data_IF_096839583746
#
_entry.id   IF_096839583746
#
_cell.length_a   1.000
_cell.length_b   1.000
_cell.length_c   1.000
_cell.angle_alpha   90.00
_cell.angle_beta   90.00
_cell.angle_gamma   90.00
#
_symmetry.space_group_name_H-M   'P 1'
#
loop_
_entity.id
_entity.type
_entity.pdbx_description
1 polymer ?
#
# COMPACT_ATOMS: atom_id res chain seq x y z
N UNK A 1 -41.61 -29.52 1.74
CA UNK A 1 -41.08 -28.15 2.67
C UNK A 1 -40.51 -27.77 1.34
N UNK A 2 -40.76 -26.91 0.33
CA UNK A 2 -39.90 -26.33 -0.49
C UNK A 2 -39.17 -25.28 -0.19
N UNK A 3 -37.66 -25.56 -0.58
CA UNK A 3 -36.69 -25.21 -0.40
C UNK A 3 -36.94 -23.30 -0.98
N UNK A 4 -37.30 -22.55 -0.96
CA UNK A 4 -37.99 -21.86 -1.47
C UNK A 4 -36.94 -20.45 -1.11
N UNK A 5 -35.69 -19.94 -2.07
CA UNK A 5 -34.86 -19.23 -1.41
C UNK A 5 -35.35 -18.25 -2.62
N UNK A 6 -35.79 -17.44 -1.15
CA UNK A 6 -36.47 -15.86 -1.86
C UNK A 6 -35.11 -15.20 -2.58
N UNK A 7 -35.28 -14.63 -3.88
CA UNK A 7 -34.73 -13.89 -4.88
C UNK A 7 -34.00 -12.76 -4.24
N UNK A 8 -32.97 -12.59 -3.90
CA UNK A 8 -31.98 -11.96 -3.50
C UNK A 8 -32.26 -9.95 -4.07
N UNK A 9 -32.46 -9.83 -5.18
CA UNK A 9 -32.70 -8.80 -6.12
C UNK A 9 -34.53 -7.99 -5.59
N UNK A 10 -35.41 -9.38 -5.01
CA UNK A 10 -36.71 -9.00 -4.47
C UNK A 10 -36.54 -8.35 -2.91
N UNK A 11 -35.68 -9.15 -2.12
CA UNK A 11 -35.31 -8.26 -0.81
C UNK A 11 -35.05 -6.82 -0.36
N UNK A 12 -34.15 -6.75 -1.40
CA UNK A 12 -32.97 -5.57 -1.72
C UNK A 12 -34.10 -4.23 -2.26
N UNK A 13 -35.17 -4.17 -3.16
CA UNK A 13 -36.02 -3.38 -3.63
C UNK A 13 -36.59 -2.54 -2.11
N UNK A 14 -37.06 -3.74 -1.14
CA UNK A 14 -37.30 -3.25 -0.10
C UNK A 14 -36.44 -2.25 1.11
N UNK A 15 -35.07 -2.46 0.97
CA UNK A 15 -34.26 -2.10 2.19
C UNK A 15 -33.35 -0.92 1.71
N UNK A 16 -33.34 -0.70 0.33
CA UNK A 16 -32.40 0.21 -0.01
C UNK A 16 -30.99 0.15 -0.06
N UNK A 17 -30.56 -1.05 0.59
CA UNK A 17 -29.14 -1.20 1.14
C UNK A 17 -28.56 -2.19 0.08
N UNK A 18 -27.01 -1.57 -0.40
CA UNK A 18 -26.33 -2.33 -1.09
C UNK A 18 -26.66 -3.96 -0.79
N UNK A 19 -26.19 -4.69 -2.06
CA UNK A 19 -26.37 -5.81 -1.67
C UNK A 19 -24.88 -6.52 -2.07
N UNK A 20 -24.49 -5.77 -3.08
CA UNK A 20 -22.94 -6.78 -3.59
C UNK A 20 -22.22 -5.45 -3.88
N UNK A 21 -20.67 -5.21 -3.37
CA UNK A 21 -20.03 -4.47 -3.59
C UNK A 21 -18.77 -4.83 -4.25
N UNK A 22 -17.87 -4.14 -5.11
CA UNK A 22 -16.80 -4.55 -5.67
C UNK A 22 -15.69 -4.06 -4.54
N UNK A 23 -14.74 -4.88 -4.66
CA UNK A 23 -13.03 -4.33 -3.61
C UNK A 23 -12.41 -4.80 -5.43
N UNK A 24 -11.56 -3.93 -5.36
CA UNK A 24 -10.52 -3.83 -6.62
C UNK A 24 -8.70 -4.03 -6.11
N UNK A 25 -8.55 -4.59 -6.22
CA UNK A 25 -6.79 -4.73 -5.17
C UNK A 25 -5.65 -4.69 -6.89
N UNK A 26 -4.91 -4.09 -6.00
CA UNK A 26 -3.60 -3.76 -7.29
C UNK A 26 -2.77 -5.62 -7.07
N UNK A 27 -2.70 -6.29 -5.82
CA UNK A 27 -1.94 -7.51 -6.07
C UNK A 27 -2.36 -8.14 -5.03
N UNK A 28 -2.66 -9.48 -4.72
CA UNK A 28 -3.58 -10.15 -3.61
C UNK A 28 -2.54 -11.22 -3.36
N UNK A 29 -0.90 -11.13 -3.53
CA UNK A 29 0.30 -11.86 -3.24
C UNK A 29 1.04 -11.10 -2.23
N UNK A 30 0.55 -9.98 -1.76
CA UNK A 30 1.39 -8.85 -0.69
C UNK A 30 0.18 -9.06 0.27
N UNK A 31 0.58 -9.77 1.36
CA UNK A 31 -0.11 -9.37 2.40
C UNK A 31 -0.88 -8.10 2.97
N UNK A 32 -0.29 -7.04 2.56
CA UNK A 32 -1.19 -5.62 2.49
C UNK A 32 -2.49 -5.84 2.47
N UNK A 33 -2.49 -5.67 1.14
CA UNK A 33 -4.20 -6.56 0.85
C UNK A 33 -5.02 -7.49 0.97
N UNK A 34 -4.75 -8.58 1.47
CA UNK A 34 -4.79 -9.36 2.10
C UNK A 34 -5.41 -9.20 3.48
N UNK A 35 -5.03 -8.42 4.22
CA UNK A 35 -5.51 -7.55 5.28
C UNK A 35 -6.54 -6.69 4.94
N UNK A 36 -6.14 -5.91 4.33
CA UNK A 36 -7.06 -5.09 3.99
C UNK A 36 -8.56 -5.44 3.28
N UNK A 37 -8.49 -6.62 2.28
CA UNK A 37 -9.42 -7.10 1.86
C UNK A 37 -10.21 -7.72 2.69
N UNK A 38 -9.42 -8.43 3.81
CA UNK A 38 -10.42 -9.05 5.31
C UNK A 38 -10.91 -8.05 5.83
N UNK A 39 -10.69 -6.77 5.88
CA UNK A 39 -11.87 -5.30 7.05
C UNK A 39 -12.52 -5.58 5.65
N UNK A 40 -12.62 -5.54 4.43
CA UNK A 40 -13.32 -4.91 3.73
C UNK A 40 -14.58 -6.17 4.10
N UNK A 41 -14.30 -7.49 3.81
CA UNK A 41 -15.12 -8.75 4.10
C UNK A 41 -15.84 -8.94 5.32
N UNK A 42 -15.11 -8.40 6.11
CA UNK A 42 -16.00 -8.39 7.73
C UNK A 42 -16.82 -7.64 7.32
N UNK A 43 -16.58 -6.38 7.69
CA UNK A 43 -16.97 -4.94 7.41
C UNK A 43 -18.68 -5.49 6.78
N UNK A 44 -18.24 -6.06 5.36
CA UNK A 44 -19.56 -6.14 4.75
C UNK A 44 -20.50 -6.92 4.92
N UNK A 45 -19.88 -7.73 5.86
CA UNK A 45 -20.85 -9.24 6.19
C UNK A 45 -21.75 -9.13 7.39
N UNK A 46 -21.00 -7.90 8.46
CA UNK A 46 -21.78 -7.39 9.46
C UNK A 46 -23.24 -6.83 8.74
N UNK A 47 -23.17 -6.31 7.90
CA UNK A 47 -24.31 -5.56 7.52
C UNK A 47 -24.94 -6.45 6.04
N UNK A 48 -24.73 -8.12 6.01
CA UNK A 48 -25.21 -8.39 4.69
C UNK A 48 -25.05 -8.61 3.66
N UNK A 49 -24.35 -8.10 3.03
CA UNK A 49 -23.23 -8.01 1.98
C UNK A 49 -22.01 -8.33 1.50
N UNK A 50 -22.26 -9.02 -0.18
CA UNK A 50 -21.25 -9.97 -0.50
C UNK A 50 -20.31 -8.86 -0.97
N UNK A 51 -18.54 -9.41 -1.19
CA UNK A 51 -17.78 -9.08 -1.45
C UNK A 51 -17.42 -9.87 -2.80
N UNK A 52 -17.04 -8.80 -4.18
CA UNK A 52 -16.48 -8.92 -5.50
C UNK A 52 -15.35 -8.61 -5.71
N UNK A 53 -14.36 -9.51 -5.12
CA UNK A 53 -12.65 -9.29 -4.91
C UNK A 53 -12.39 -9.32 -6.12
N UNK A 54 -11.76 -8.39 -6.83
CA UNK A 54 -10.60 -8.35 -8.38
C UNK A 54 -9.75 -7.79 -7.74
N UNK A 55 -8.34 -8.64 -8.97
CA UNK A 55 -7.21 -8.18 -9.14
C UNK A 55 -6.48 -7.56 -9.72
N UNK A 56 -5.88 -6.71 -10.02
CA UNK A 56 -5.21 -6.06 -11.28
C UNK A 56 -4.00 -6.68 -11.74
N UNK A 57 -3.34 -7.10 -10.47
CA UNK A 57 -1.78 -7.35 -10.94
C UNK A 57 -1.05 -6.80 -11.89
N UNK A 58 -1.36 -5.35 -11.89
CA UNK A 58 -0.80 -3.83 -12.68
C UNK A 58 -0.73 -4.04 -14.02
N UNK A 59 -1.94 -4.35 -14.44
CA UNK A 59 -2.77 -4.99 -15.49
C UNK A 59 -3.33 -4.09 -16.20
N UNK A 60 -3.62 -2.65 -17.25
CA UNK A 60 -4.72 -2.51 -17.55
C UNK A 60 -6.03 -3.24 -18.23
N UNK A 61 -5.32 -4.26 -19.00
CA UNK A 61 -6.36 -5.31 -19.76
C UNK A 61 -6.85 -5.76 -18.12
N UNK A 62 -6.75 -6.73 -17.47
CA UNK A 62 -7.28 -6.64 -16.47
C UNK A 62 -7.88 -5.86 -15.67
N UNK A 63 -7.66 -4.59 -15.48
CA UNK A 63 -8.38 -3.67 -14.99
C UNK A 63 -9.89 -3.30 -15.61
N UNK A 64 -9.52 -2.92 -16.97
CA UNK A 64 -10.78 -2.83 -17.61
C UNK A 64 -11.54 -4.17 -17.93
N UNK A 65 -10.69 -5.29 -17.90
CA UNK A 65 -12.06 -6.61 -17.78
C UNK A 65 -12.17 -6.59 -16.23
N UNK A 66 -12.11 -6.32 -15.29
CA UNK A 66 -12.76 -6.22 -13.54
C UNK A 66 -13.91 -5.10 -13.97
N UNK A 67 -13.74 -4.03 -14.30
CA UNK A 67 -14.59 -3.11 -14.51
C UNK A 67 -15.73 -3.76 -15.20
N UNK A 68 -15.55 -4.15 -16.47
CA UNK A 68 -16.41 -4.80 -17.17
C UNK A 68 -17.20 -5.89 -16.33
N UNK A 69 -16.68 -6.34 -15.54
CA UNK A 69 -17.17 -7.60 -14.65
C UNK A 69 -18.13 -7.44 -13.98
N UNK A 70 -17.67 -5.96 -13.14
CA UNK A 70 -18.00 -5.89 -11.95
C UNK A 70 -19.27 -5.46 -12.50
N UNK A 71 -19.53 -4.19 -13.26
CA UNK A 71 -21.02 -3.94 -14.41
C UNK A 71 -21.63 -5.36 -14.68
N UNK A 72 -21.09 -6.20 -14.99
CA UNK A 72 -22.37 -6.97 -15.25
C UNK A 72 -22.74 -7.50 -14.19
N UNK A 73 -21.58 -7.80 -12.54
CA UNK A 73 -22.46 -8.27 -11.40
C UNK A 73 -23.39 -7.38 -11.24
N UNK A 74 -23.57 -6.18 -11.40
CA UNK A 74 -24.50 -5.12 -10.68
C UNK A 74 -24.23 -4.73 -9.02
N UNK A 75 -22.86 -4.55 -9.45
CA UNK A 75 -22.59 -4.15 -7.92
C UNK A 75 -22.86 -2.75 -7.46
N UNK A 76 -23.35 -2.23 -5.86
CA UNK A 76 -24.34 -1.37 -6.01
C UNK A 76 -23.17 -0.18 -5.20
N UNK A 77 -21.33 -0.62 -5.57
CA UNK A 77 -20.55 0.46 -5.51
C UNK A 77 -18.86 -0.06 -5.34
N UNK A 78 -17.87 0.58 -5.23
CA UNK A 78 -16.65 -0.17 -5.39
C UNK A 78 -15.35 0.47 -4.54
N UNK A 79 -14.94 -0.05 -3.68
CA UNK A 79 -13.91 0.30 -3.03
C UNK A 79 -12.52 -0.07 -3.97
N UNK A 80 -11.67 1.10 -4.11
CA UNK A 80 -10.77 0.30 -5.49
C UNK A 80 -9.11 1.03 -5.08
N UNK A 81 -8.41 0.38 -4.92
CA UNK A 81 -6.96 0.61 -5.12
C UNK A 81 -6.36 0.36 -6.21
N UNK A 82 -6.04 1.85 -6.56
CA UNK A 82 -5.34 2.40 -8.15
C UNK A 82 -3.88 1.11 -8.49
N UNK A 83 -3.97 0.68 -9.67
CA UNK A 83 -2.63 0.13 -10.00
C UNK A 83 -2.10 1.30 -10.87
N UNK A 84 -3.20 1.86 -12.12
CA UNK A 84 -2.89 2.48 -12.80
C UNK A 84 -3.59 3.72 -12.94
N UNK A 85 -2.58 5.06 -12.77
CA UNK A 85 -3.28 5.97 -13.11
C UNK A 85 -3.91 7.06 -14.28
N UNK A 86 -3.33 6.43 -15.35
CA UNK A 86 -3.45 6.23 -16.97
C UNK A 86 -5.35 6.34 -17.35
N UNK A 87 -6.10 5.42 -16.30
CA UNK A 87 -6.99 4.75 -16.81
C UNK A 87 -8.35 5.59 -15.88
N UNK A 88 -8.52 7.20 -16.11
CA UNK A 88 -9.82 7.61 -15.71
C UNK A 88 -10.64 7.09 -16.03
N UNK A 89 -10.79 6.17 -17.23
CA UNK A 89 -11.69 5.84 -17.88
C UNK A 89 -12.59 4.52 -17.51
N UNK A 90 -11.58 3.64 -16.98
CA UNK A 90 -12.30 2.68 -15.88
C UNK A 90 -13.03 3.04 -15.05
N UNK A 91 -12.62 4.50 -13.85
CA UNK A 91 -13.04 4.57 -12.81
C UNK A 91 -14.24 5.13 -13.09
N UNK A 92 -14.11 6.07 -14.13
CA UNK A 92 -15.24 6.75 -14.49
C UNK A 92 -16.74 5.59 -15.09
N UNK A 93 -16.25 4.61 -15.67
CA UNK A 93 -17.20 3.32 -16.00
C UNK A 93 -18.21 2.59 -14.62
N UNK A 94 -16.83 2.90 -13.61
CA UNK A 94 -17.71 2.04 -12.25
C UNK A 94 -17.99 3.36 -11.22
N UNK A 95 -17.77 4.85 -11.38
CA UNK A 95 -18.65 5.73 -11.09
C UNK A 95 -20.57 6.18 -11.71
N UNK A 96 -20.29 5.29 -13.05
CA UNK A 96 -21.26 5.06 -13.60
C UNK A 96 -23.14 3.72 -12.67
N UNK A 97 -22.18 2.93 -11.79
CA UNK A 97 -22.42 1.78 -11.70
C UNK A 97 -23.31 2.47 -9.59
N UNK A 98 -22.65 3.37 -9.17
CA UNK A 98 -22.38 3.50 -7.90
C UNK A 98 -21.26 4.52 -7.19
N UNK A 99 -21.73 4.71 -5.79
CA UNK A 99 -20.62 5.44 -5.50
C UNK A 99 -18.77 4.83 -5.20
N UNK A 100 -17.84 5.43 -5.62
CA UNK A 100 -16.64 4.58 -5.44
C UNK A 100 -15.53 5.47 -4.43
N UNK A 101 -15.40 4.99 -3.44
CA UNK A 101 -14.59 4.94 -2.52
C UNK A 101 -12.52 4.74 -2.76
N UNK A 102 -11.90 5.00 -3.16
CA UNK A 102 -10.17 5.34 -2.93
C UNK A 102 -9.65 4.86 -2.13
N UNK A 103 -8.83 3.29 -1.94
CA UNK A 103 -8.26 2.96 -0.28
C UNK A 103 -7.11 2.98 -0.92
N UNK A 104 -6.01 3.34 0.19
CA UNK A 104 -4.45 2.88 -0.30
C UNK A 104 -3.96 4.42 -1.13
N UNK A 105 -4.88 4.33 -1.85
CA UNK A 105 -4.24 5.75 -2.68
C UNK A 105 -5.07 7.26 -3.25
N UNK A 106 -4.65 7.90 -3.72
CA UNK A 106 -5.23 9.06 -4.15
C UNK A 106 -4.85 9.17 -5.76
N UNK A 107 -5.96 9.37 -6.50
CA UNK A 107 -5.79 9.54 -8.14
C UNK A 107 -5.51 10.97 -8.34
N UNK A 108 -4.40 11.72 -8.77
CA UNK A 108 -4.64 13.59 -9.10
C UNK A 108 -5.38 13.79 -10.00
N UNK A 109 -6.18 14.82 -10.15
CA UNK A 109 -7.26 15.07 -10.96
C UNK A 109 -8.47 14.42 -10.38
N UNK A 110 -8.64 13.70 -10.03
CA UNK A 110 -10.03 13.39 -9.74
C UNK A 110 -10.61 13.54 -8.14
N UNK A 111 -11.77 13.98 -7.89
CA UNK A 111 -12.07 13.99 -6.75
C UNK A 111 -13.03 13.00 -5.94
N UNK A 112 -12.50 11.97 -5.57
CA UNK A 112 -12.97 10.93 -5.51
C UNK A 112 -12.55 10.64 -3.82
N UNK A 113 -13.27 10.10 -3.04
CA UNK A 113 -13.35 10.14 -1.42
C UNK A 113 -12.26 8.78 -1.40
N UNK A 114 -11.33 9.12 -0.57
CA UNK A 114 -10.24 7.99 -0.46
C UNK A 114 -10.02 7.61 1.32
N UNK A 115 -9.64 6.81 1.87
CA UNK A 115 -9.08 6.28 3.03
C UNK A 115 -7.61 5.78 2.17
N UNK A 116 -6.98 6.18 3.52
CA UNK A 116 -5.36 6.48 3.19
C UNK A 116 -4.48 6.37 4.87
N UNK A 117 -3.15 6.13 4.77
CA UNK A 117 -2.37 6.18 6.40
C UNK A 117 -1.53 7.11 5.90
N UNK A 118 -1.28 7.72 7.03
CA UNK A 118 0.18 9.12 6.63
C UNK A 118 1.39 8.05 6.61
N UNK A 119 1.48 7.95 5.62
CA UNK A 119 2.23 7.52 5.08
C UNK A 119 4.05 8.17 5.04
N UNK A 120 3.64 9.37 4.89
CA UNK A 120 4.65 10.67 4.91
C UNK A 120 5.28 10.60 6.89
N UNK A 121 4.50 10.60 7.18
CA UNK A 121 4.56 11.16 8.65
C UNK A 121 5.49 9.72 9.00
N UNK A 122 4.99 8.55 8.71
CA UNK A 122 5.80 7.26 8.96
C UNK A 122 7.26 7.17 8.28
N UNK A 123 7.45 7.33 6.83
CA UNK A 123 8.54 7.64 6.24
C UNK A 123 9.77 8.53 7.01
N UNK A 124 9.35 9.71 7.20
CA UNK A 124 9.65 10.76 8.34
C UNK A 124 10.63 10.05 9.63
N UNK A 125 9.73 10.06 10.38
CA UNK A 125 10.27 9.26 11.47
C UNK A 125 10.86 8.04 11.70
N UNK A 126 10.90 6.76 10.76
CA UNK A 126 11.72 5.90 10.27
C UNK A 126 12.98 6.50 9.79
N UNK A 127 13.42 7.07 8.55
CA UNK A 127 14.52 7.90 7.90
C UNK A 127 14.87 8.38 9.39
N UNK A 128 14.35 9.45 10.37
CA UNK A 128 15.11 10.19 11.25
C UNK A 128 15.62 8.93 12.28
N UNK A 129 14.96 7.84 12.40
CA UNK A 129 15.85 6.72 12.94
C UNK A 129 17.05 6.52 12.81
N UNK A 130 17.01 5.96 11.45
CA UNK A 130 18.53 5.47 10.61
C UNK A 130 19.05 6.35 10.53
N UNK A 131 18.96 7.96 10.68
CA UNK A 131 20.33 8.89 10.58
C UNK A 131 20.38 8.85 12.12
N UNK A 132 19.77 9.02 13.08
CA UNK A 132 20.48 8.68 14.76
C UNK A 132 20.95 7.28 14.88
N UNK A 133 20.84 6.30 13.87
CA UNK A 133 21.85 5.46 14.65
C UNK A 133 23.19 5.98 13.92
N UNK A 134 23.62 7.08 12.71
CA UNK A 134 24.83 7.37 12.67
C UNK A 134 25.28 6.91 11.00
N UNK A 135 24.34 6.73 10.02
CA UNK A 135 24.21 6.53 8.97
C UNK A 135 24.08 7.92 7.99
N UNK A 136 24.90 7.94 7.05
CA UNK A 136 25.12 8.96 6.06
C UNK A 136 24.97 9.15 4.78
N UNK A 137 24.82 7.55 4.18
CA UNK A 137 24.64 7.15 2.37
C UNK A 137 23.58 6.62 2.95
N UNK A 138 22.26 7.31 1.49
CA UNK A 138 21.22 6.45 2.00
C UNK A 138 20.79 6.30 0.77
N UNK A 139 20.01 4.75 0.44
CA UNK A 139 19.17 4.83 -1.08
C UNK A 139 17.92 4.77 -0.32
N UNK A 140 16.57 5.02 -1.61
CA UNK A 140 15.64 4.79 -1.61
C UNK A 140 15.57 3.74 -2.56
N UNK A 141 14.69 2.86 -2.65
CA UNK A 141 13.77 2.10 -3.19
C UNK A 141 12.85 2.63 -2.96
N UNK A 142 11.97 3.37 -4.20
CA UNK A 142 10.92 4.06 -3.90
C UNK A 142 9.55 2.80 -4.96
N UNK A 143 8.44 3.54 -4.62
CA UNK A 143 7.46 2.89 -5.53
C UNK A 143 8.02 3.37 -6.78
N UNK A 144 6.81 3.16 -7.77
CA UNK A 144 6.25 3.59 -9.17
C UNK A 144 6.10 5.51 -8.98
N UNK A 145 6.62 5.52 -9.53
CA UNK A 145 6.65 7.30 -9.59
C UNK A 145 5.64 8.07 -10.48
N UNK A 146 4.46 7.93 -10.45
CA UNK A 146 3.07 7.99 -10.71
C UNK A 146 2.46 7.82 -9.83
N UNK A 147 2.29 7.11 -8.40
CA UNK A 147 1.47 6.67 -7.34
C UNK A 147 1.75 7.60 -6.23
N UNK A 148 0.89 8.24 -5.85
CA UNK A 148 0.82 9.40 -4.79
C UNK A 148 0.91 8.81 -3.46
N UNK A 149 1.17 7.52 -2.96
CA UNK A 149 1.56 6.48 -2.33
C UNK A 149 3.10 6.64 -1.71
N UNK A 150 3.85 6.43 -3.28
CA UNK A 150 5.03 6.74 -3.66
C UNK A 150 5.59 7.93 -3.44
N UNK A 151 5.01 9.02 -3.70
CA UNK A 151 5.60 10.07 -3.45
C UNK A 151 5.34 10.53 -1.84
N UNK A 152 4.36 10.45 -1.53
CA UNK A 152 4.42 10.58 0.01
C UNK A 152 5.60 10.14 0.97
N UNK A 153 5.74 8.38 0.49
CA UNK A 153 6.71 8.08 1.48
C UNK A 153 7.84 8.60 0.60
N UNK A 154 8.07 9.08 -0.31
CA UNK A 154 9.15 9.39 -0.80
C UNK A 154 9.92 11.08 -0.23
N UNK A 155 8.39 11.49 -0.01
CA UNK A 155 8.75 12.99 0.69
C UNK A 155 8.58 12.96 1.92
N UNK A 156 8.48 12.01 2.34
CA UNK A 156 8.64 11.66 4.16
C UNK A 156 10.22 11.00 4.87
N UNK A 157 10.82 10.21 4.04
CA UNK A 157 11.86 10.15 3.54
C UNK A 157 13.14 11.52 3.63
N UNK A 158 12.97 12.54 2.31
CA UNK A 158 13.38 13.33 2.36
C UNK A 158 13.16 14.71 3.67
N UNK A 159 11.86 15.11 3.98
CA UNK A 159 12.57 15.40 5.35
C UNK A 159 12.44 14.57 6.66
N UNK A 160 12.78 13.41 6.62
CA UNK A 160 13.14 12.84 7.82
C UNK A 160 14.78 12.89 7.59
N UNK A 161 15.51 13.13 6.81
CA UNK A 161 16.87 13.26 5.95
C UNK A 161 17.23 14.66 6.70
N UNK A 162 16.02 15.30 5.92
CA UNK A 162 16.48 17.23 6.54
C UNK A 162 16.47 17.51 7.67
N UNK A 163 15.57 16.63 8.34
CA UNK A 163 15.10 17.62 9.98
C UNK A 163 16.39 16.88 10.59
N UNK A 164 17.73 16.24 10.50
CA UNK A 164 18.34 15.59 10.78
C UNK A 164 19.41 16.01 10.06
N UNK A 165 19.94 17.21 9.34
CA UNK A 165 20.82 17.92 8.72
C UNK A 165 21.28 17.10 7.84
N UNK A 166 20.87 16.29 7.26
CA UNK A 166 21.21 15.57 5.98
C UNK A 166 20.84 16.71 4.66
N UNK A 167 21.45 16.53 3.70
CA UNK A 167 21.03 16.83 2.18
C UNK A 167 20.07 15.78 1.38
N UNK A 168 18.85 16.16 1.35
CA UNK A 168 17.77 14.53 1.18
C UNK A 168 18.49 14.42 -0.53
N UNK A 169 19.17 15.41 -1.35
CA UNK A 169 19.15 15.36 -2.70
C UNK A 169 20.38 14.11 -3.25
N UNK A 170 21.33 14.12 -1.76
CA UNK A 170 22.45 13.18 -2.33
C UNK A 170 21.72 11.77 -1.65
N UNK A 171 20.78 11.51 -1.43
CA UNK A 171 20.13 10.21 -1.36
C UNK A 171 20.01 9.20 -3.09
N UNK A 172 20.53 8.15 -3.34
CA UNK A 172 20.21 7.80 -4.10
C UNK A 172 18.76 7.07 -4.43
N UNK A 173 18.05 7.72 -5.56
CA UNK A 173 16.53 6.82 -5.58
C UNK A 173 16.34 5.74 -6.88
N UNK A 174 15.60 4.80 -6.73
CA UNK A 174 15.38 3.79 -7.95
C UNK A 174 13.65 3.53 -7.82
N UNK A 175 13.34 3.70 -8.61
CA UNK A 175 11.82 3.28 -8.34
C UNK A 175 11.99 1.49 -9.18
N UNK A 176 10.86 1.03 -8.00
CA UNK A 176 10.59 -0.32 -8.09
C UNK A 176 9.06 -0.52 -8.16
N UNK A 177 8.54 -1.54 -8.52
CA UNK A 177 7.12 -1.76 -9.23
C UNK A 177 6.39 -2.07 -7.55
N UNK A 178 6.53 -2.21 -6.29
CA UNK A 178 6.22 -2.62 -4.81
C UNK A 178 6.23 -4.39 -4.72
N UNK A 179 6.81 -4.89 -6.05
CA UNK A 179 7.38 -6.28 -5.84
C UNK A 179 8.65 -6.65 -4.87
N UNK A 180 8.92 -8.07 -4.72
CA UNK A 180 10.23 -8.60 -4.13
C UNK A 180 11.11 -8.78 -5.54
N UNK A 181 10.99 -8.54 -6.40
CA UNK A 181 12.08 -8.68 -7.61
C UNK A 181 12.70 -7.86 -7.83
N UNK A 182 11.89 -6.42 -7.80
CA UNK A 182 12.17 -4.99 -8.01
C UNK A 182 13.20 -4.61 -7.07
N UNK A 183 13.06 -4.89 -5.99
CA UNK A 183 13.66 -4.73 -4.82
C UNK A 183 15.07 -5.23 -5.38
N UNK A 184 14.90 -6.80 -4.94
CA UNK A 184 16.24 -7.45 -5.15
C UNK A 184 17.10 -6.58 -6.26
N UNK A 185 16.53 -6.54 -7.27
CA UNK A 185 17.67 -6.20 -8.62
C UNK A 185 17.96 -4.83 -8.49
N UNK A 186 17.03 -3.93 -7.82
CA UNK A 186 17.88 -2.83 -7.27
C UNK A 186 18.49 -2.71 -6.40
N UNK A 187 18.66 -3.81 -5.21
CA UNK A 187 19.95 -4.01 -4.16
C UNK A 187 21.16 -3.84 -4.20
N UNK A 188 20.95 -5.08 -6.02
CA UNK A 188 21.73 -5.89 -6.56
C UNK A 188 22.32 -4.44 -7.33
N UNK A 189 22.10 -3.41 -8.27
CA UNK A 189 22.60 -2.23 -8.62
C UNK A 189 22.97 -1.43 -7.09
N UNK A 190 22.71 -1.47 -5.98
CA UNK A 190 22.91 -0.07 -4.92
C UNK A 190 23.83 -0.89 -4.49
N UNK A 191 24.14 -1.85 -4.21
CA UNK A 191 25.55 -2.28 -3.54
C UNK A 191 26.14 -2.97 -4.36
N UNK A 192 26.32 -3.15 -5.76
CA UNK A 192 27.16 -2.90 -6.56
C UNK A 192 28.07 -2.35 -6.54
N UNK A 193 27.43 -0.49 -5.95
CA UNK A 193 28.07 0.75 -6.38
C UNK A 193 29.70 0.33 -5.65
N UNK A 194 30.79 1.28 -5.98
CA UNK A 194 32.24 1.00 -5.25
C UNK A 194 31.98 1.41 -3.91
N UNK A 195 32.54 0.99 -3.01
CA UNK A 195 32.38 1.05 -1.68
C UNK A 195 32.31 2.43 -1.03
N UNK A 196 33.21 3.82 -1.55
CA UNK A 196 32.47 4.84 -1.11
C UNK A 196 31.17 5.33 -1.33
N UNK A 197 31.03 4.62 -2.87
CA UNK A 197 29.64 5.48 -3.11
C UNK A 197 27.95 4.56 -2.70
N UNK A 198 28.88 3.32 -2.24
CA UNK A 198 27.65 2.21 -1.63
C UNK A 198 26.97 2.89 -0.49
N UNK A 199 25.57 2.77 -0.29
CA UNK A 199 24.63 3.12 0.54
C UNK A 199 25.40 2.28 1.85
N UNK A 200 24.79 3.12 3.00
CA UNK A 200 25.09 1.71 4.51
C UNK A 200 23.34 1.76 4.60
N UNK A 201 22.17 2.35 4.28
CA UNK A 201 21.15 2.19 5.08
C UNK A 201 20.28 2.26 3.54
N UNK A 202 19.36 1.66 3.17
CA UNK A 202 18.22 1.27 1.99
C UNK A 202 16.79 1.54 2.93
N UNK A 203 16.17 2.52 2.04
CA UNK A 203 14.93 2.88 2.59
C UNK A 203 13.99 2.35 1.43
N UNK A 204 13.12 1.49 1.78
CA UNK A 204 12.45 0.59 0.73
C UNK A 204 10.68 1.08 0.94
N UNK A 205 10.22 1.28 -0.15
CA UNK A 205 8.81 2.20 0.09
C UNK A 205 7.22 0.94 0.50
N UNK A 206 8.02 -0.36 0.34
CA UNK A 206 7.14 -1.06 1.15
C UNK A 206 8.51 -2.62 1.57
N UNK A 207 7.11 -3.51 2.58
CA UNK A 207 8.33 -4.49 2.90
C UNK A 207 8.43 -5.62 2.19
N UNK A 208 8.26 -5.49 0.92
CA UNK A 208 7.86 -6.80 -0.35
C UNK A 208 9.56 -6.02 -1.24
N UNK A 209 10.03 -4.88 -1.41
CA UNK A 209 11.52 -4.78 -2.08
C UNK A 209 12.02 -4.67 -0.72
N UNK A 210 11.85 -4.57 0.28
CA UNK A 210 12.75 -4.82 1.35
C UNK A 210 13.34 -6.02 1.74
N UNK A 211 12.47 -6.80 1.64
CA UNK A 211 12.63 -8.29 1.87
C UNK A 211 13.71 -8.80 0.40
N UNK A 212 12.93 -8.75 -0.92
CA UNK A 212 14.06 -8.36 -1.65
C UNK A 212 14.73 -8.50 -1.80
N UNK A 213 15.63 -6.86 -1.42
CA UNK A 213 16.52 -6.46 -0.85
C UNK A 213 17.60 -6.95 -0.08
N UNK A 214 16.86 -7.78 1.47
CA UNK A 214 17.33 -8.42 2.00
C UNK A 214 17.88 -10.07 1.74
N UNK A 215 17.09 -10.72 0.56
CA UNK A 215 17.38 -11.68 0.23
C UNK A 215 18.43 -11.33 -1.21
N UNK A 216 18.76 -10.43 -1.61
CA UNK A 216 19.98 -9.98 -2.07
C UNK A 216 20.83 -9.83 -1.59
N UNK A 217 21.09 -9.01 -0.49
CA UNK A 217 21.64 -9.11 0.57
C UNK A 217 22.39 -10.66 0.92
N UNK A 218 21.52 -11.30 1.48
CA UNK A 218 21.74 -12.94 2.02
C UNK A 218 22.40 -13.47 1.15
N UNK A 219 22.25 -13.40 -0.42
CA UNK A 219 22.57 -14.33 -1.48
C UNK A 219 24.01 -13.88 -1.59
N UNK A 220 24.57 -12.81 -1.62
CA UNK A 220 26.05 -11.96 -1.93
C UNK A 220 26.48 -12.06 -1.02
N UNK A 221 26.45 -12.54 0.52
CA UNK A 221 27.13 -12.24 1.62
C UNK A 221 27.41 -10.97 2.61
N UNK A 222 25.87 -9.83 2.20
CA UNK A 222 26.29 -8.99 2.88
C UNK A 222 25.65 -8.50 4.11
N UNK A 223 26.01 -8.74 5.19
CA UNK A 223 25.37 -8.95 6.42
C UNK A 223 24.58 -8.01 6.77
N UNK A 224 22.85 -8.09 6.80
CA UNK A 224 22.02 -7.31 7.38
C UNK A 224 21.88 -7.11 8.91
N UNK A 225 22.14 -6.46 10.02
CA UNK A 225 22.19 -4.97 9.66
C UNK A 225 23.48 -4.41 9.67
N UNK A 226 24.60 -5.15 9.44
CA UNK A 226 26.09 -4.77 9.77
C UNK A 226 26.66 -3.82 8.56
N UNK A 227 26.30 -4.72 7.27
CA UNK A 227 27.05 -3.51 5.90
C UNK A 227 26.31 -3.04 5.99
N UNK A 228 24.50 -3.54 5.79
CA UNK A 228 23.95 -2.22 5.33
C UNK A 228 22.28 -2.45 6.31
N UNK A 229 21.47 -1.43 6.69
CA UNK A 229 21.12 -0.78 7.01
C UNK A 229 19.35 -1.62 6.11
N UNK A 230 18.32 -1.93 6.65
CA UNK A 230 17.55 -2.12 5.83
C UNK A 230 15.70 -1.73 6.61
N UNK A 231 14.89 -0.91 5.84
CA UNK A 231 14.12 -0.96 6.27
C UNK A 231 12.72 -0.54 5.34
N UNK A 232 11.57 -1.12 5.93
CA UNK A 232 10.54 -1.10 4.78
C UNK A 232 9.23 -0.53 5.16
N UNK A 233 7.89 -0.95 4.71
CA UNK A 233 7.13 -0.07 5.12
C UNK A 233 5.74 -1.06 4.67
N UNK A 234 4.69 -1.13 5.58
CA UNK A 234 3.52 -1.80 5.74
C UNK A 234 3.17 -2.84 7.20
N UNK A 235 4.45 -3.18 7.71
CA UNK A 235 4.44 -4.40 8.51
C UNK A 235 3.74 -5.47 8.29
N UNK A 236 3.97 -5.67 7.49
CA UNK A 236 3.35 -7.16 6.91
C UNK A 236 4.13 -8.55 7.70
N UNK A 237 3.00 -9.48 8.07
CA UNK A 237 3.27 -10.65 8.47
C UNK A 237 4.43 -11.33 8.63
N UNK A 238 5.16 -10.98 7.45
CA UNK A 238 6.09 -11.98 6.98
C UNK A 238 7.33 -11.16 7.76
N UNK A 239 7.31 -9.37 7.61
CA UNK A 239 8.56 -8.53 8.19
C UNK A 239 8.96 -9.33 9.65
N UNK A 240 8.42 -9.76 10.25
CA UNK A 240 8.38 -10.51 11.45
C UNK A 240 8.71 -11.78 11.82
N UNK A 241 9.38 -12.61 10.56
CA UNK A 241 9.69 -13.83 10.30
C UNK A 241 10.85 -13.95 9.63
N UNK A 242 11.61 -12.90 9.17
CA UNK A 242 12.88 -13.27 8.66
C UNK A 242 14.11 -12.97 10.07
N UNK A 243 15.02 -13.30 9.23
CA UNK A 243 16.00 -13.39 10.40
C UNK A 243 17.62 -12.79 9.18
N UNK A 244 17.38 -11.43 9.77
CA UNK A 244 17.30 -10.49 10.94
C UNK A 244 15.70 -9.80 10.65
N UNK A 245 14.82 -9.96 11.53
CA UNK A 245 13.38 -9.33 11.44
C UNK A 245 13.45 -8.05 10.98
N UNK A 246 12.34 -7.21 10.45
CA UNK A 246 12.50 -5.65 9.38
C UNK A 246 12.11 -5.00 10.03
N UNK A 247 12.64 -3.73 10.60
CA UNK A 247 12.13 -2.74 11.11
C UNK A 247 11.42 -2.08 9.56
N UNK A 248 10.54 -1.28 10.22
CA UNK A 248 9.10 -1.17 9.17
C UNK A 248 8.46 -0.27 9.81
N UNK A 249 7.28 0.31 9.14
CA UNK A 249 5.79 1.41 9.52
C UNK A 249 5.32 0.53 9.28
N UNK A 250 4.28 0.18 10.11
CA UNK A 250 2.49 -0.32 10.17
C UNK A 250 1.84 0.49 9.60
N UNK A 251 0.80 -0.06 9.18
CA UNK A 251 -0.08 0.12 8.03
C UNK A 251 -0.63 -0.33 9.08
N UNK A 252 -2.11 0.02 9.32
CA UNK A 252 -3.45 -0.59 9.86
C UNK A 252 -4.52 -0.64 8.50
N UNK A 253 -4.07 -1.67 7.70
CA UNK A 253 -4.71 -2.03 6.91
C UNK A 253 -6.35 -2.48 6.98
N UNK A 254 -6.08 -3.64 7.70
CA UNK A 254 -7.67 -4.03 8.43
C UNK A 254 -8.71 -2.85 8.67
N UNK A 255 -8.15 -2.06 9.22
CA UNK A 255 -8.60 -1.18 9.64
C UNK A 255 -9.13 0.25 8.65
N UNK A 256 -8.11 0.26 7.64
CA UNK A 256 -8.35 1.02 6.17
C UNK A 256 -9.69 0.40 5.63
N UNK A 257 -9.28 -0.98 5.43
CA UNK A 257 -10.48 -1.97 4.55
C UNK A 257 -12.09 -1.50 5.59
N UNK A 258 -11.62 -1.56 6.54
CA UNK A 258 -13.25 -1.51 7.64
C UNK A 258 -14.15 0.50 7.13
N UNK A 259 -12.65 1.29 7.00
CA UNK A 259 -12.69 2.53 7.35
C UNK A 259 -13.76 2.84 5.70
N UNK A 260 -13.35 1.81 4.41
CA UNK A 260 -13.48 2.30 3.07
C UNK A 260 -15.17 1.53 3.29
N UNK A 261 -15.61 0.57 3.41
CA UNK A 261 -16.56 0.31 3.48
C UNK A 261 -17.80 1.02 4.44
N UNK A 262 -17.15 1.40 5.69
CA UNK A 262 -18.15 2.84 5.77
C UNK A 262 -18.24 3.73 5.25
N UNK A 263 -16.91 4.16 4.39
CA UNK A 263 -17.64 5.43 4.20
C UNK A 263 -18.55 5.08 2.80
N UNK A 264 -18.36 4.23 1.74
CA UNK A 264 -19.04 3.22 0.74
C UNK A 264 -20.35 3.59 1.28
N UNK A 265 -20.87 2.63 2.60
CA UNK A 265 -22.48 2.97 2.63
C UNK A 265 -22.70 4.30 3.49
N UNK A 266 -21.99 5.11 4.07
CA UNK A 266 -22.30 6.59 4.06
C UNK A 266 -23.17 7.40 2.47
N UNK A 267 -21.75 7.07 2.11
CA UNK A 267 -21.94 7.46 0.12
C UNK A 267 -23.47 7.47 -0.07
N UNK A 268 -23.59 5.84 -0.21
CA UNK A 268 -24.91 4.98 -0.34
C UNK A 268 -26.11 5.45 0.09
N UNK A 269 -25.96 5.92 1.47
CA UNK A 269 -27.34 6.16 2.14
C UNK A 269 -27.66 8.18 2.24
N UNK A 270 -26.16 8.49 2.17
CA UNK A 270 -26.48 10.35 2.10
C UNK A 270 -25.96 11.28 0.69
N UNK A 271 -25.34 10.39 -0.31
CA UNK A 271 -25.39 10.86 -1.09
C UNK A 271 -23.26 11.00 -1.17
N UNK A 272 -22.99 11.18 -2.51
CA UNK A 272 -21.64 11.36 -3.19
C UNK A 272 -20.93 12.28 -1.71
N UNK A 273 -21.34 13.44 -1.07
CA UNK A 273 -20.52 14.47 -0.28
C UNK A 273 -19.83 14.04 0.92
N UNK A 274 -20.02 12.55 1.57
CA UNK A 274 -19.56 11.95 2.84
C UNK A 274 -17.90 12.27 2.75
N UNK A 275 -17.82 12.59 4.10
CA UNK A 275 -16.21 13.05 4.22
C UNK A 275 -15.50 12.05 4.31
N UNK A 276 -14.54 12.02 3.72
CA UNK A 276 -13.39 10.94 4.29
C UNK A 276 -13.10 10.66 5.54
N UNK A 277 -12.82 9.65 6.20
CA UNK A 277 -12.08 9.87 7.81
C UNK A 277 -10.84 10.64 7.22
N UNK A 278 -10.53 10.96 8.56
CA UNK A 278 -8.70 11.51 8.75
C UNK A 278 -7.76 10.24 8.01
N UNK A 279 -6.85 10.58 7.57
CA UNK A 279 -5.55 9.76 7.22
C UNK A 279 -5.42 8.77 8.94
N UNK A 280 -5.33 7.72 8.21
CA UNK A 280 -5.16 6.87 9.49
C UNK A 280 -3.41 6.76 10.21
N UNK A 281 -3.42 6.57 11.58
CA UNK A 281 -2.18 6.61 11.84
C UNK A 281 -1.23 5.66 11.84
N UNK A 282 0.18 5.78 11.61
CA UNK A 282 0.78 4.61 11.33
C UNK A 282 2.20 4.84 12.12
N UNK A 283 2.53 3.39 12.81
CA UNK A 283 3.61 2.70 13.65
C UNK A 283 4.71 2.63 13.07
N UNK A 284 6.14 2.92 14.06
CA UNK A 284 7.35 2.69 13.42
C UNK A 284 7.55 1.78 13.91
N UNK A 285 8.02 0.37 13.58
CA UNK A 285 8.24 -0.84 14.60
C UNK A 285 9.95 -0.88 13.87
N UNK A 286 10.44 -0.25 15.22
CA UNK A 286 12.04 -0.80 15.26
C UNK A 286 12.33 -2.59 15.93
N UNK A 287 13.33 -3.31 14.77
CA UNK A 287 13.67 -4.48 14.96
C UNK A 287 14.73 -4.98 14.44
N UNK A 288 15.53 -5.85 13.86
CA UNK A 288 16.82 -6.22 14.31
C UNK A 288 17.38 -6.08 12.61
N UNK A 289 17.30 -5.20 11.56
CA UNK A 289 17.42 -4.73 10.45
C UNK A 289 18.28 -3.96 10.08
N UNK A 290 18.11 -2.70 11.23
CA UNK A 290 18.54 -1.82 11.40
C UNK A 290 20.23 -1.76 12.39
N UNK A 291 21.16 -1.00 12.23
CA UNK A 291 21.98 -0.85 13.69
C UNK A 291 23.25 0.55 13.05
N UNK A 292 23.70 0.92 13.83
CA UNK A 292 24.68 2.10 13.50
C UNK A 292 26.14 1.33 12.56
N UNK A 293 26.05 1.97 11.46
CA UNK A 293 27.03 1.33 10.38
C UNK A 293 28.17 1.05 11.33
N UNK A 294 29.05 0.22 9.94
CA UNK A 294 30.50 -0.08 10.44
C UNK A 294 31.34 1.91 10.59
N UNK A 295 32.40 1.18 11.18
CA UNK A 295 32.97 2.64 11.47
C UNK A 295 34.11 1.93 9.82
N UNK A 296 34.29 3.44 9.08
CA UNK A 296 35.27 3.20 7.94
C UNK A 296 36.56 2.81 8.25
#
# INVERSE_FOLDING_TARGET
DLNYIQNASARNLKRQMASTIGLVVRDLDNQFFSALARGVVDTAADQGVLVVLCSVDNSEQAESGNARLLRSQQVDGVIYDSGFHENARSLLELQALGPVVLVDERIPGLDLPSVVADGRRGTREIARHVVKLGHKRFACIAGPSAHWTSEQRLAGYREGLAMEGLEPDQMLIRHGDYKLESGYEIAKELMGLPKSERPTALLCANDMMAIGAMEYCRSSGIAVPADVSIVGFDDIPMARLLSPRLTTVRQPAYEMGRGAVQLLFTMTQSGPDATPPDPFAVDVVIRESTAAPRAE
#
